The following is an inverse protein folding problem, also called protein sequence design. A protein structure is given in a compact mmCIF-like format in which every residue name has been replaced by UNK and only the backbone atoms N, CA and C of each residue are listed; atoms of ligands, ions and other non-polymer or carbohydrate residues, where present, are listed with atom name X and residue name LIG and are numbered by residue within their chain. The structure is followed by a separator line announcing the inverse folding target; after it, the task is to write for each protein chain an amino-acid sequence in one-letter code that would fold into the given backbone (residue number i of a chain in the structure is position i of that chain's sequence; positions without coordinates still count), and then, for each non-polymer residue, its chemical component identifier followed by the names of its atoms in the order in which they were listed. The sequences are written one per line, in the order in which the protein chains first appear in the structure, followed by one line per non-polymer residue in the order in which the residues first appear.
data_IF_565932486599
#
_entry.id   IF_565932486599
#
_cell.length_a   1.000
_cell.length_b   1.000
_cell.length_c   1.000
_cell.angle_alpha   90.00
_cell.angle_beta   90.00
_cell.angle_gamma   90.00
#
_symmetry.space_group_name_H-M   'P 1'
#
loop_
_entity.id
_entity.type
_entity.pdbx_description
1 polymer ?
#
# COMPACT_ATOMS: atom_id res chain seq x y z
N UNK A 1 -15.22 12.28 13.43
CA UNK A 1 -15.60 13.04 11.69
C UNK A 1 -13.86 12.92 11.25
N UNK A 2 -13.60 11.97 10.10
CA UNK A 2 -12.55 12.02 9.08
C UNK A 2 -13.09 12.75 8.44
N UNK A 3 -11.90 13.85 8.10
CA UNK A 3 -11.70 14.83 7.36
C UNK A 3 -11.56 14.67 5.93
N UNK A 4 -12.49 14.97 4.36
CA UNK A 4 -12.43 14.80 3.68
C UNK A 4 -10.90 14.45 3.27
N UNK A 5 -10.38 15.46 3.38
CA UNK A 5 -8.66 15.72 3.27
C UNK A 5 -8.08 14.26 3.58
N UNK A 6 -8.70 13.61 4.46
CA UNK A 6 -7.70 12.38 5.26
C UNK A 6 -8.53 10.86 3.88
N UNK A 7 -9.16 10.90 3.47
CA UNK A 7 -10.01 10.13 2.63
C UNK A 7 -9.30 9.73 1.18
N UNK A 8 -8.97 8.64 0.57
CA UNK A 8 -8.10 8.13 -0.90
C UNK A 8 -9.48 8.67 -1.72
N UNK A 9 -9.61 9.50 -3.33
CA UNK A 9 -10.40 9.65 -3.67
C UNK A 9 -10.15 8.27 -4.59
N UNK A 10 -10.50 7.48 -5.85
CA UNK A 10 -10.19 6.42 -7.00
C UNK A 10 -9.38 7.21 -7.62
N UNK A 11 -9.22 7.88 -7.81
CA UNK A 11 -8.28 9.32 -8.69
C UNK A 11 -6.97 9.05 -7.83
N UNK A 12 -6.38 8.67 -6.40
CA UNK A 12 -5.47 9.29 -5.84
C UNK A 12 -4.92 7.08 -5.72
N UNK A 13 -5.27 6.28 -6.17
CA UNK A 13 -5.31 5.24 -6.56
C UNK A 13 -4.57 4.18 -7.95
N UNK A 14 -4.79 5.37 -9.09
CA UNK A 14 -4.79 5.53 -9.96
C UNK A 14 -3.23 5.46 -10.47
N UNK A 15 -2.07 4.88 -10.96
CA UNK A 15 -1.32 4.69 -11.53
C UNK A 15 -1.25 3.98 -13.24
N UNK A 16 0.21 4.90 -13.34
CA UNK A 16 0.53 4.62 -14.95
C UNK A 16 1.54 3.37 -14.92
N UNK A 17 1.90 2.55 -14.97
CA UNK A 17 2.55 1.64 -15.13
C UNK A 17 3.10 0.65 -14.26
N UNK A 18 4.53 0.34 -13.84
CA UNK A 18 5.05 -0.47 -13.15
C UNK A 18 5.63 0.42 -11.22
N UNK A 19 5.10 -0.27 -10.83
CA UNK A 19 5.03 0.54 -9.06
C UNK A 19 6.84 0.85 -8.95
N UNK A 20 7.43 1.72 -8.65
CA UNK A 20 8.41 1.37 -8.00
C UNK A 20 9.05 2.14 -6.54
N UNK A 21 10.10 1.34 -6.01
CA UNK A 21 10.24 1.63 -4.76
C UNK A 21 11.06 3.08 -4.80
N UNK A 22 10.45 3.28 -4.12
CA UNK A 22 10.72 5.19 -3.70
C UNK A 22 12.48 4.73 -2.13
N UNK A 23 13.17 5.55 -2.69
CA UNK A 23 14.14 5.55 -2.01
C UNK A 23 14.33 5.74 -0.10
N UNK A 24 15.26 5.52 0.86
CA UNK A 24 15.00 6.19 1.69
C UNK A 24 15.37 8.17 1.85
N UNK A 25 14.78 9.09 1.58
CA UNK A 25 14.81 10.45 1.76
C UNK A 25 13.88 11.23 1.12
N UNK A 26 13.10 10.27 0.58
CA UNK A 26 11.84 11.04 -0.34
C UNK A 26 10.16 11.82 0.77
N UNK A 27 10.47 13.12 1.06
CA UNK A 27 9.40 13.87 1.59
C UNK A 27 7.91 12.55 1.65
N UNK A 28 6.99 12.21 0.97
CA UNK A 28 6.25 10.95 0.49
C UNK A 28 6.60 10.61 1.65
N UNK A 29 7.26 9.61 1.50
CA UNK A 29 7.43 8.48 3.47
C UNK A 29 6.84 9.41 4.09
N UNK A 30 7.16 11.03 4.85
CA UNK A 30 6.53 11.61 5.34
C UNK A 30 5.20 12.22 5.29
N UNK A 31 4.62 11.94 4.39
CA UNK A 31 3.10 12.72 4.48
C UNK A 31 2.40 11.83 5.11
N UNK A 32 1.19 12.38 5.22
CA UNK A 32 0.09 11.37 6.15
C UNK A 32 -0.82 10.30 5.25
N UNK A 33 -0.84 9.26 5.46
CA UNK A 33 -1.62 8.25 4.34
C UNK A 33 -3.01 8.10 4.70
N UNK A 34 -3.57 8.80 3.88
CA UNK A 34 -5.03 8.23 3.28
C UNK A 34 -5.99 7.24 3.79
N UNK A 35 -6.87 7.52 4.03
CA UNK A 35 -7.94 6.31 4.33
C UNK A 35 -8.41 5.75 3.14
N UNK A 36 -8.63 4.60 2.84
CA UNK A 36 -9.48 4.03 1.91
C UNK A 36 -10.61 3.75 2.27
N UNK A 37 -11.79 4.29 1.30
CA UNK A 37 -13.26 3.94 1.41
C UNK A 37 -13.99 3.24 0.26
N UNK A 38 -13.19 3.88 -0.90
CA UNK A 38 -13.59 2.95 -2.17
C UNK A 38 -13.18 1.27 -2.43
N UNK A 39 -13.23 0.31 -1.81
CA UNK A 39 -12.63 -1.35 -2.25
C UNK A 39 -13.48 -1.09 -3.82
N UNK A 40 -12.76 -0.97 -4.69
CA UNK A 40 -12.92 -1.10 -6.47
C UNK A 40 -11.79 -1.51 -7.13
N UNK A 41 -12.25 -1.93 -8.27
CA UNK A 41 -10.89 -2.84 -9.11
C UNK A 41 -9.77 -1.94 -9.62
N UNK A 42 -9.92 -0.33 -8.72
CA UNK A 42 -8.15 -0.22 -8.68
C UNK A 42 -7.86 0.00 -7.56
N UNK A 43 -8.26 -0.64 -6.28
CA UNK A 43 -7.21 -1.00 -5.61
C UNK A 43 -6.81 -2.18 -5.80
N UNK A 44 -7.97 -3.53 -6.19
CA UNK A 44 -7.53 -4.71 -6.55
C UNK A 44 -6.29 -4.62 -7.28
N UNK A 45 -6.23 -3.41 -8.09
CA UNK A 45 -4.84 -3.67 -9.25
C UNK A 45 -3.35 -3.00 -8.37
N UNK A 46 -4.15 -2.01 -7.80
CA UNK A 46 -2.89 -1.56 -6.44
C UNK A 46 -2.45 -2.87 -6.12
N UNK A 47 -3.50 -3.60 -5.31
CA UNK A 47 -2.68 -4.62 -4.48
C UNK A 47 -1.73 -5.80 -5.45
N UNK A 48 -2.45 -5.94 -6.29
CA UNK A 48 -1.93 -7.17 -7.75
C UNK A 48 -0.51 -6.50 -7.43
N UNK A 49 -0.04 -5.18 -8.12
CA UNK A 49 1.31 -4.54 -8.27
C UNK A 49 1.85 -4.35 -7.24
N UNK A 50 1.08 -4.52 -6.12
CA UNK A 50 2.38 -4.45 -5.02
C UNK A 50 2.81 -5.54 -4.43
N UNK A 51 1.79 -6.93 -4.87
CA UNK A 51 2.54 -8.07 -4.10
C UNK A 51 3.67 -8.44 -5.95
N UNK A 52 3.90 -7.93 -7.27
CA UNK A 52 4.36 -8.36 -8.10
C UNK A 52 5.72 -7.06 -7.43
N UNK A 53 5.61 -6.08 -6.99
CA UNK A 53 6.96 -5.82 -6.37
C UNK A 53 7.62 -6.08 -5.13
N UNK A 54 6.77 -6.48 -4.18
CA UNK A 54 7.40 -7.16 -3.31
C UNK A 54 7.90 -8.94 -4.02
N UNK A 55 7.56 -9.41 -4.05
CA UNK A 55 8.04 -10.74 -5.05
C UNK A 55 9.39 -10.35 -5.79
N UNK A 56 9.25 -9.43 -6.83
CA UNK A 56 10.71 -8.82 -7.29
C UNK A 56 11.68 -8.22 -6.49
N UNK A 57 11.19 -8.26 -5.13
CA UNK A 57 12.41 -7.55 -4.83
C UNK A 57 13.13 -8.60 -3.73
N UNK A 58 12.21 -9.76 -3.40
CA UNK A 58 12.62 -10.82 -2.46
C UNK A 58 12.12 -10.69 -1.23
N UNK A 59 10.94 -9.73 -1.31
CA UNK A 59 10.54 -8.81 0.22
C UNK A 59 9.49 -9.82 1.12
N UNK A 60 9.49 -9.83 2.16
CA UNK A 60 8.71 -9.87 3.28
C UNK A 60 7.31 -8.91 3.17
N UNK A 61 6.87 -7.79 2.72
CA UNK A 61 6.19 -6.87 2.92
C UNK A 61 6.62 -5.66 2.20
N UNK A 62 5.38 -5.08 1.75
CA UNK A 62 5.62 -3.68 1.01
C UNK A 62 4.27 -2.86 1.26
N UNK A 63 4.56 -1.56 1.57
CA UNK A 63 3.59 -0.36 1.94
C UNK A 63 3.12 0.23 0.73
N UNK A 64 2.21 1.17 0.87
CA UNK A 64 1.76 1.98 -0.08
C UNK A 64 2.31 3.17 -0.45
N UNK A 65 2.80 3.75 0.41
CA UNK A 65 3.80 5.10 0.71
C UNK A 65 5.48 4.64 0.36
N UNK A 66 5.89 3.78 -0.02
CA UNK A 66 6.83 2.85 -0.47
C UNK A 66 6.53 2.52 -1.89
N UNK A 67 5.57 3.13 -2.22
CA UNK A 67 5.75 2.82 -4.14
C UNK A 67 4.79 4.19 -4.12
N UNK A 68 5.07 5.51 -3.45
CA UNK A 68 4.62 6.55 -4.01
C UNK A 68 3.28 7.11 -3.91
N UNK A 69 2.44 6.22 -3.28
CA UNK A 69 0.78 6.32 -2.71
C UNK A 69 0.81 6.48 -1.17
N UNK A 70 0.07 7.27 -0.85
CA UNK A 70 -0.22 7.63 0.50
C UNK A 70 -1.12 7.19 1.30
N UNK A 71 -1.32 5.91 0.91
CA UNK A 71 -2.62 5.17 1.42
C UNK A 71 -2.40 4.35 2.82
N UNK A 72 -2.97 4.44 3.26
CA UNK A 72 -2.84 3.02 4.43
C UNK A 72 -3.39 1.79 4.33
N UNK A 73 -2.54 1.18 3.29
CA UNK A 73 -2.46 -0.26 2.81
C UNK A 73 -1.25 -0.92 2.65
N UNK A 74 -1.06 -1.74 3.67
CA UNK A 74 0.09 -2.62 3.47
C UNK A 74 -0.20 -4.14 3.06
N UNK A 75 0.85 -4.50 2.56
CA UNK A 75 0.41 -6.36 2.05
C UNK A 75 1.76 -6.96 2.24
N UNK A 76 1.85 -8.07 2.76
CA UNK A 76 2.69 -8.97 3.09
C UNK A 76 2.22 -10.44 3.24
N UNK A 77 3.55 -11.05 3.20
CA UNK A 77 3.86 -12.36 2.88
C UNK A 77 4.70 -12.95 3.80
N UNK A 78 4.59 -13.53 5.01
CA UNK A 78 5.63 -14.00 5.68
C UNK A 78 6.50 -14.82 4.84
N UNK A 79 6.39 -15.53 4.01
CA UNK A 79 7.26 -16.97 2.72
C UNK A 79 7.59 -15.95 1.83
N UNK A 80 7.11 -14.99 1.72
CA UNK A 80 7.95 -14.12 0.88
C UNK A 80 7.93 -14.49 -1.08
N UNK A 81 7.47 -15.45 -0.86
CA UNK A 81 7.17 -16.43 -2.69
C UNK A 81 5.71 -16.79 -2.85
N UNK A 82 5.72 -16.43 -4.47
CA UNK A 82 4.27 -16.18 -4.91
C UNK A 82 3.61 -17.40 -4.66
N UNK A 83 2.68 -17.74 -4.23
CA UNK A 83 1.50 -19.47 -3.93
C UNK A 83 2.25 -20.00 -2.93
N UNK A 84 3.01 -19.33 -2.26
CA UNK A 84 3.49 -19.77 -1.01
C UNK A 84 3.52 -18.92 0.07
N UNK A 85 2.93 -19.62 1.30
CA UNK A 85 2.52 -18.67 2.89
C UNK A 85 1.21 -17.79 2.25
N UNK A 86 0.47 -17.02 3.50
CA UNK A 86 -0.56 -16.04 3.12
C UNK A 86 -0.37 -14.74 2.47
N UNK A 87 -1.07 -14.58 1.37
CA UNK A 87 -0.73 -13.02 0.98
C UNK A 87 -2.28 -12.52 1.51
N UNK A 88 -1.30 -11.75 2.84
CA UNK A 88 -2.23 -10.37 3.72
C UNK A 88 -2.65 -9.03 3.41
N UNK A 89 -3.36 -8.89 3.04
CA UNK A 89 -3.91 -7.32 2.72
C UNK A 89 -4.36 -6.47 3.73
N UNK A 90 -3.89 -5.58 4.14
CA UNK A 90 -4.47 -4.71 5.26
C UNK A 90 -5.12 -3.41 5.15
N UNK A 91 -6.07 -3.20 4.32
CA UNK A 91 -6.83 -1.92 4.10
C UNK A 91 -7.36 -1.50 5.41
N UNK A 92 -6.89 -0.04 5.46
CA UNK A 92 -7.07 1.03 6.45
C UNK A 92 -6.50 0.89 8.17
N UNK A 93 -5.64 0.02 8.08
CA UNK A 93 -4.48 -0.46 9.30
C UNK A 93 -4.25 1.21 9.99
N UNK A 94 -4.47 1.25 11.27
CA UNK A 94 -4.40 1.79 11.88
C UNK A 94 -3.75 1.35 13.12
N UNK A 95 -2.53 2.01 13.64
CA UNK A 95 -1.49 1.45 14.51
C UNK A 95 -2.52 1.79 15.75
N UNK A 96 -3.42 1.14 16.56
CA UNK A 96 -3.62 1.58 17.80
C UNK A 96 -2.43 1.68 18.81
N UNK A 97 -1.82 2.71 19.20
CA UNK A 97 -0.54 2.32 19.58
C UNK A 97 -0.96 2.02 21.03
N UNK A 98 -0.50 0.68 21.51
CA UNK A 98 -0.53 0.27 22.91
C UNK A 98 -0.20 0.99 23.33
N UNK A 99 -0.46 1.67 24.37
CA UNK A 99 0.55 2.61 25.40
C UNK A 99 0.37 1.58 26.13
#
# INVERSE_FOLDING_TARGET
MVKEDEVASPDDLHFEGQLKIVEYADPISRAKNKRILAFDDSLKKLVDDMFDVMYRTDGIGLSAPQVGINVRDPVFNPVGERGEGDEIDLVNLTESTCR
#
